data_IF_174549994148
#
_entry.id   IF_174549994148
#
_cell.length_a   1.000
_cell.length_b   1.000
_cell.length_c   1.000
_cell.angle_alpha   90.00
_cell.angle_beta   90.00
_cell.angle_gamma   90.00
#
_symmetry.space_group_name_H-M   'P 1'
#
loop_
_entity.id
_entity.type
_entity.pdbx_description
1 polymer ?
#
# COMPACT_ATOMS: atom_id res chain seq x y z
N UNK A 1 -52.58 -28.72 4.18
CA UNK A 1 -51.73 -27.36 4.29
C UNK A 1 -51.72 -27.47 5.37
N UNK A 2 -50.26 -28.26 5.49
CA UNK A 2 -49.44 -28.75 6.56
C UNK A 2 -48.27 -27.50 7.25
N UNK A 3 -49.30 -26.89 8.78
CA UNK A 3 -48.70 -25.70 9.65
C UNK A 3 -47.13 -26.23 10.04
N UNK A 4 -46.22 -25.47 10.35
CA UNK A 4 -44.93 -26.07 10.31
C UNK A 4 -45.07 -25.65 11.60
N UNK A 5 -44.33 -27.34 12.59
CA UNK A 5 -44.12 -27.62 13.68
C UNK A 5 -43.43 -26.42 14.64
N UNK A 6 -43.52 -25.72 15.68
CA UNK A 6 -42.98 -24.79 16.42
C UNK A 6 -41.32 -25.21 16.68
N UNK A 7 -41.19 -26.70 16.82
CA UNK A 7 -39.53 -26.87 16.70
C UNK A 7 -39.21 -26.87 15.61
N UNK A 8 -40.01 -27.04 14.22
CA UNK A 8 -38.89 -26.31 13.21
C UNK A 8 -38.67 -24.99 12.64
N UNK A 9 -39.49 -23.93 13.20
CA UNK A 9 -39.85 -22.43 13.28
C UNK A 9 -38.97 -22.37 14.29
N UNK A 10 -38.65 -22.53 15.40
CA UNK A 10 -37.25 -22.27 16.45
C UNK A 10 -35.99 -22.67 15.70
N UNK A 11 -35.55 -23.80 15.63
CA UNK A 11 -34.14 -24.53 14.59
C UNK A 11 -34.10 -23.48 14.01
N UNK A 12 -35.00 -23.01 12.67
CA UNK A 12 -34.95 -22.00 11.56
C UNK A 12 -34.60 -20.24 12.28
N UNK A 13 -35.68 -20.24 13.00
CA UNK A 13 -34.97 -18.79 13.57
C UNK A 13 -33.62 -18.70 14.38
N UNK A 14 -32.89 -19.67 14.90
CA UNK A 14 -32.15 -20.60 15.61
C UNK A 14 -30.73 -20.41 14.44
N UNK A 15 -31.08 -20.98 13.50
CA UNK A 15 -30.21 -21.30 12.34
C UNK A 15 -29.80 -19.93 11.35
N UNK A 16 -30.59 -19.36 11.34
CA UNK A 16 -30.45 -18.04 10.72
C UNK A 16 -30.33 -17.27 11.58
N UNK A 17 -30.03 -16.81 12.70
CA UNK A 17 -29.85 -15.70 13.64
C UNK A 17 -28.47 -16.12 13.83
N UNK A 18 -27.80 -17.44 13.64
CA UNK A 18 -26.33 -17.75 14.25
C UNK A 18 -26.21 -17.40 12.78
N UNK A 19 -26.35 -17.50 11.49
CA UNK A 19 -25.65 -17.69 10.38
C UNK A 19 -25.23 -15.66 10.44
N UNK A 20 -26.55 -14.91 10.29
CA UNK A 20 -26.69 -13.45 10.10
C UNK A 20 -25.45 -13.01 11.16
N UNK A 21 -25.73 -13.42 12.42
CA UNK A 21 -24.61 -12.96 13.99
C UNK A 21 -22.90 -12.94 13.07
N UNK A 22 -22.69 -14.53 12.38
CA UNK A 22 -21.67 -14.62 11.44
C UNK A 22 -21.09 -13.70 10.68
N UNK A 23 -22.15 -13.65 9.55
CA UNK A 23 -22.25 -12.96 8.67
C UNK A 23 -21.50 -11.70 9.21
N UNK A 24 -22.18 -11.06 10.04
CA UNK A 24 -22.22 -9.53 10.72
C UNK A 24 -20.45 -9.40 11.27
N UNK A 25 -20.12 -10.62 12.24
CA UNK A 25 -18.38 -10.55 12.70
C UNK A 25 -17.72 -10.72 11.93
N UNK A 26 -18.10 -11.61 10.52
CA UNK A 26 -17.20 -11.60 9.73
C UNK A 26 -17.01 -10.24 8.56
N UNK A 27 -18.10 -9.87 8.14
CA UNK A 27 -17.95 -8.50 7.64
C UNK A 27 -16.97 -7.39 8.61
N UNK A 28 -17.33 -7.70 9.61
CA UNK A 28 -16.80 -6.48 10.89
C UNK A 28 -15.57 -6.46 11.16
N UNK A 29 -15.19 -7.93 10.95
CA UNK A 29 -13.28 -8.19 11.47
C UNK A 29 -12.92 -8.13 10.28
N UNK A 30 -13.46 -8.32 8.66
CA UNK A 30 -12.77 -8.06 7.76
C UNK A 30 -12.93 -6.52 7.17
N UNK A 31 -13.32 -5.49 7.76
CA UNK A 31 -13.52 -4.03 7.52
C UNK A 31 -12.04 -3.27 8.17
N UNK A 32 -12.27 -3.76 9.98
CA UNK A 32 -11.23 -3.56 10.43
C UNK A 32 -9.50 -4.24 10.30
N UNK A 33 -9.33 -5.24 9.64
CA UNK A 33 -8.25 -6.21 8.79
C UNK A 33 -7.81 -5.28 7.71
N UNK A 34 -8.74 -4.66 7.31
CA UNK A 34 -8.44 -3.64 5.88
C UNK A 34 -7.68 -2.50 6.27
N UNK A 35 -8.82 -1.82 7.15
CA UNK A 35 -7.61 -0.44 8.03
C UNK A 35 -6.89 -1.29 8.48
N UNK A 36 -6.41 -1.87 9.43
CA UNK A 36 -5.31 -1.80 10.11
C UNK A 36 -4.18 -1.96 8.87
N UNK A 37 -4.61 -3.13 8.17
CA UNK A 37 -3.43 -3.38 7.09
C UNK A 37 -2.96 -2.23 6.39
N UNK A 38 -4.01 -1.44 5.93
CA UNK A 38 -4.07 -0.45 5.09
C UNK A 38 -2.86 0.64 6.21
N UNK A 39 -3.00 0.74 7.32
CA UNK A 39 -2.43 1.82 8.26
C UNK A 39 -0.62 1.13 8.51
N UNK A 40 -0.84 -0.23 8.48
CA UNK A 40 0.55 -0.82 8.53
C UNK A 40 1.11 -0.42 7.35
N UNK A 41 0.98 -0.81 6.08
CA UNK A 41 1.01 -0.66 5.22
C UNK A 41 2.12 1.28 4.91
N UNK A 42 1.05 1.77 5.27
CA UNK A 42 1.32 3.00 4.82
C UNK A 42 2.85 3.78 6.09
N UNK A 43 2.25 2.90 7.39
CA UNK A 43 3.39 3.06 8.17
C UNK A 43 5.13 2.67 7.76
N UNK A 44 4.54 1.16 7.30
CA UNK A 44 6.05 1.14 6.52
C UNK A 44 6.43 1.75 5.44
N UNK A 45 5.73 2.08 4.58
CA UNK A 45 6.33 2.61 3.49
C UNK A 45 6.73 4.20 3.98
N UNK A 46 6.35 4.84 5.01
CA UNK A 46 6.41 6.32 5.41
C UNK A 46 8.24 6.08 6.73
N UNK A 47 8.27 4.82 6.58
CA UNK A 47 9.80 4.04 7.36
C UNK A 47 10.69 4.25 6.19
N UNK A 48 10.21 3.45 4.95
CA UNK A 48 11.27 2.91 3.69
C UNK A 48 11.56 4.16 3.38
N UNK A 49 10.23 5.31 3.04
CA UNK A 49 10.50 7.21 2.59
C UNK A 49 12.14 7.54 3.23
N UNK A 50 11.54 7.18 4.66
CA UNK A 50 12.93 7.78 5.53
C UNK A 50 14.40 7.26 5.51
N UNK A 51 14.41 5.79 5.26
CA UNK A 51 15.43 4.89 5.10
C UNK A 51 16.07 4.79 3.75
N UNK A 52 15.04 5.48 2.71
CA UNK A 52 15.49 5.88 1.26
C UNK A 52 16.17 7.49 1.41
N UNK A 53 15.53 8.06 1.71
CA UNK A 53 16.26 9.57 2.03
C UNK A 53 17.45 9.97 2.88
N UNK A 54 17.54 8.77 4.18
CA UNK A 54 18.52 8.45 4.81
C UNK A 54 20.24 8.00 4.09
N UNK A 55 19.70 7.35 3.33
CA UNK A 55 20.38 6.95 1.99
C UNK A 55 21.12 7.79 0.65
N UNK A 56 19.73 8.59 0.35
CA UNK A 56 20.22 9.67 -0.31
C UNK A 56 21.24 10.84 0.23
N UNK A 57 22.22 11.18 -0.29
CA UNK A 57 23.13 11.96 -0.39
C UNK A 57 23.36 13.00 -1.28
N UNK A 58 23.72 14.05 -1.07
CA UNK A 58 23.95 15.39 -2.06
C UNK A 58 25.08 15.60 -2.42
N UNK A 59 25.52 15.31 -3.75
CA UNK A 59 27.58 15.60 -3.69
C UNK A 59 27.61 16.62 -3.67
N UNK A 60 29.01 17.29 -3.87
CA UNK A 60 29.52 18.64 -4.01
C UNK A 60 28.66 19.61 -5.17
N UNK A 61 28.32 19.01 -6.02
CA UNK A 61 27.77 19.23 -7.26
C UNK A 61 26.44 19.32 -7.07
N UNK A 62 25.74 19.09 -6.00
CA UNK A 62 24.11 18.93 -6.11
C UNK A 62 23.32 18.04 -6.56
N UNK A 63 24.33 16.59 -7.02
CA UNK A 63 23.05 15.82 -7.57
C UNK A 63 23.40 14.81 -6.33
N UNK A 64 21.86 14.13 -6.60
CA UNK A 64 21.81 13.04 -5.41
C UNK A 64 22.66 11.87 -6.12
N UNK A 65 23.36 11.35 -4.78
CA UNK A 65 23.81 10.24 -4.87
C UNK A 65 23.60 9.25 -4.06
N UNK A 66 23.42 7.99 -4.59
CA UNK A 66 22.75 7.14 -3.39
C UNK A 66 24.17 6.07 -3.21
N UNK A 67 25.20 6.22 -2.11
CA UNK A 67 25.93 5.52 -2.02
C UNK A 67 25.99 3.72 -1.69
N UNK A 68 24.71 3.30 -1.17
CA UNK A 68 24.46 2.30 -1.09
C UNK A 68 22.77 1.94 -1.97
N UNK A 69 22.99 1.05 -2.53
CA UNK A 69 21.47 0.28 -2.69
C UNK A 69 20.36 -0.26 -1.74
N UNK A 70 19.33 0.32 -1.46
CA UNK A 70 18.55 -0.19 -0.58
C UNK A 70 19.03 -1.54 -0.26
N UNK A 71 18.82 -2.31 0.99
CA UNK A 71 19.49 -3.47 1.94
C UNK A 71 18.44 -4.42 1.71
N UNK A 72 16.89 -3.72 0.99
CA UNK A 72 15.87 -4.77 1.12
C UNK A 72 15.91 -5.43 -0.36
N UNK A 73 16.06 -6.76 0.02
CA UNK A 73 16.00 -7.67 -1.62
C UNK A 73 14.79 -7.56 -2.45
N UNK A 74 13.72 -7.10 -1.81
CA UNK A 74 12.55 -6.51 -2.85
C UNK A 74 12.64 -5.57 -3.54
N UNK A 75 13.38 -4.55 -3.52
CA UNK A 75 14.35 -3.22 -4.61
C UNK A 75 14.80 -3.72 -5.27
N UNK A 76 15.47 -5.24 -5.31
CA UNK A 76 16.55 -5.54 -6.71
C UNK A 76 16.18 -6.40 -7.52
N UNK A 77 14.53 -7.32 -7.32
CA UNK A 77 13.83 -7.99 -7.97
C UNK A 77 12.95 -7.16 -8.98
N UNK A 78 12.97 -7.65 -10.27
CA UNK A 78 12.55 -6.52 -11.36
C UNK A 78 10.68 -7.02 -11.07
N UNK A 79 9.88 -5.84 -11.27
CA UNK A 79 8.65 -6.22 -11.03
C UNK A 79 8.70 -6.66 -10.02
N UNK A 80 9.14 -6.79 -8.52
CA UNK A 80 8.72 -7.33 -7.42
C UNK A 80 7.63 -6.68 -6.33
N UNK A 81 6.88 -5.64 -7.03
CA UNK A 81 5.95 -5.02 -6.57
C UNK A 81 6.27 -3.81 -5.37
N UNK A 82 7.43 -3.80 -4.80
CA UNK A 82 8.00 -2.51 -4.13
C UNK A 82 9.02 -1.75 -4.71
N UNK A 83 8.43 -0.61 -4.78
CA UNK A 83 9.52 0.04 -5.70
C UNK A 83 9.96 1.77 -4.74
N UNK A 84 10.22 1.88 -5.24
CA UNK A 84 11.04 3.91 -4.96
C UNK A 84 11.52 4.43 -6.06
N UNK A 85 11.45 5.75 -6.11
CA UNK A 85 11.75 6.66 -7.40
C UNK A 85 12.06 8.11 -6.53
N UNK A 86 13.19 8.57 -7.19
CA UNK A 86 13.40 10.30 -6.67
C UNK A 86 13.71 10.78 -8.07
N UNK A 87 12.61 11.94 -7.54
CA UNK A 87 12.35 12.56 -8.65
C UNK A 87 12.87 14.33 -8.60
N UNK A 88 12.84 15.64 -9.60
CA UNK A 88 13.17 16.51 -9.47
C UNK A 88 11.51 17.22 -9.30
N UNK A 89 11.31 18.28 -8.72
CA UNK A 89 9.88 18.80 -8.81
C UNK A 89 9.40 19.39 -9.80
N UNK A 90 10.23 19.07 -11.39
CA UNK A 90 10.01 19.22 -12.33
C UNK A 90 9.68 17.76 -12.91
N UNK A 91 9.42 16.47 -12.11
CA UNK A 91 9.37 15.50 -12.83
C UNK A 91 10.46 14.71 -13.62
N UNK A 92 11.35 14.91 -13.10
CA UNK A 92 12.83 14.72 -13.93
C UNK A 92 12.95 13.57 -12.64
N UNK A 93 13.53 12.13 -13.09
CA UNK A 93 13.24 11.02 -12.53
C UNK A 93 15.22 11.35 -12.17
N UNK A 94 16.00 11.27 -11.07
CA UNK A 94 17.22 11.19 -10.42
C UNK A 94 17.71 9.89 -10.21
N UNK A 95 16.68 9.40 -9.03
CA UNK A 95 16.94 7.89 -9.19
C UNK A 95 15.82 6.91 -8.90
N UNK A 96 16.31 5.66 -9.28
CA UNK A 96 14.73 4.65 -8.92
C UNK A 96 16.20 3.23 -8.80
N UNK A 97 14.82 2.39 -8.00
CA UNK A 97 14.61 1.32 -7.78
C UNK A 97 15.01 0.50 -9.00
N UNK A 98 16.28 -0.61 -9.03
CA UNK A 98 16.16 -1.27 -10.15
C UNK A 98 14.81 -2.59 -10.41
N UNK A 99 14.15 -2.50 -9.36
CA UNK A 99 12.80 -3.38 -9.49
C UNK A 99 11.88 -2.70 -10.08
N UNK A 100 11.69 -1.19 -11.07
CA UNK A 100 11.28 -0.38 -11.53
C UNK A 100 11.71 -0.61 -12.75
N UNK A 101 12.65 -1.32 -13.14
CA UNK A 101 13.06 -0.98 -14.52
C UNK A 101 12.83 -0.14 -15.15
N UNK A 102 12.41 -0.15 -16.36
CA UNK A 102 11.80 1.08 -17.09
C UNK A 102 10.38 1.81 -16.94
N UNK A 103 10.14 1.34 -15.90
CA UNK A 103 8.81 2.18 -15.40
C UNK A 103 8.70 3.23 -14.58
N UNK A 104 7.59 4.33 -14.28
CA UNK A 104 7.99 5.52 -13.75
C UNK A 104 6.80 5.29 -12.85
N UNK A 105 6.88 5.60 -11.71
CA UNK A 105 5.85 5.93 -10.47
C UNK A 105 5.38 7.25 -10.77
N UNK A 106 4.18 7.39 -11.35
CA UNK A 106 3.16 8.75 -11.40
C UNK A 106 2.71 9.21 -10.16
N UNK A 107 3.44 10.59 -10.00
CA UNK A 107 3.08 11.55 -8.44
C UNK A 107 1.90 12.25 -8.96
N UNK A 108 0.69 12.68 -8.24
CA UNK A 108 -0.22 13.18 -8.21
C UNK A 108 0.21 15.05 -8.67
N UNK A 109 -0.28 15.85 -9.46
CA UNK A 109 0.24 16.69 -9.08
C UNK A 109 -0.41 18.00 -7.88
N UNK A 110 -1.66 17.33 -7.19
CA UNK A 110 -2.36 18.12 -6.06
C UNK A 110 -1.09 17.22 -5.08
N UNK A 111 -0.46 16.27 -4.97
CA UNK A 111 0.85 16.19 -4.28
C UNK A 111 1.72 17.52 -4.13
N UNK A 112 1.43 18.66 -2.58
CA UNK A 112 2.57 19.34 -2.49
C UNK A 112 3.95 19.04 -1.51
N UNK A 113 4.58 19.71 -2.04
CA UNK A 113 6.17 19.43 -0.53
C UNK A 113 5.86 19.91 0.25
N UNK A 114 6.10 18.41 1.25
CA UNK A 114 5.45 18.73 2.29
C UNK A 114 5.85 18.13 3.31
N UNK A 115 4.33 17.10 4.36
CA UNK A 115 4.42 16.48 5.34
C UNK A 115 4.28 14.94 3.87
N UNK A 116 5.03 13.71 4.40
CA UNK A 116 4.53 12.30 3.45
C UNK A 116 3.29 12.26 3.60
N UNK A 117 2.38 12.08 2.53
CA UNK A 117 1.06 11.88 1.99
C UNK A 117 1.01 10.30 1.48
N UNK A 118 0.35 9.52 1.29
CA UNK A 118 -0.07 7.94 1.31
C UNK A 118 -1.24 8.35 0.06
N UNK A 119 -0.83 8.29 -1.22
CA UNK A 119 -1.80 7.63 -2.27
C UNK A 119 -1.94 6.86 -3.42
N UNK A 120 -2.89 6.67 -3.88
CA UNK A 120 -3.06 5.04 -5.07
C UNK A 120 -1.92 5.59 -6.01
N UNK A 121 -1.42 4.83 -6.63
CA UNK A 121 -0.78 5.33 -8.16
C UNK A 121 -1.17 3.85 -8.99
N UNK A 122 -0.58 4.13 -10.32
CA UNK A 122 -0.03 3.02 -11.37
C UNK A 122 1.44 2.37 -11.10
N UNK A 123 1.85 1.30 -10.86
CA UNK A 123 2.50 0.79 -11.35
C UNK A 123 3.14 0.14 -12.53
N UNK A 124 4.12 -0.34 -12.74
CA UNK A 124 4.69 -1.09 -14.16
C UNK A 124 3.52 -1.95 -13.90
N UNK A 125 3.65 -2.63 -15.20
CA UNK A 125 2.11 -3.70 -15.27
C UNK A 125 1.09 -3.16 -15.18
N UNK A 126 0.82 -1.77 -15.13
CA UNK A 126 -1.15 -1.66 -14.46
C UNK A 126 -1.24 -1.81 -13.11
N UNK A 127 -0.23 -2.55 -12.66
CA UNK A 127 -0.09 -2.79 -11.03
C UNK A 127 -0.92 -1.76 -10.10
N UNK A 128 -1.64 -1.83 -9.32
CA UNK A 128 -2.41 -1.06 -8.05
C UNK A 128 -1.33 -0.53 -7.02
N UNK A 129 -0.84 0.10 -6.73
CA UNK A 129 -0.12 0.60 -5.99
C UNK A 129 -0.27 1.61 -4.67
N UNK A 130 -0.04 1.24 -3.66
CA UNK A 130 -0.02 2.42 -2.65
C UNK A 130 1.20 2.77 -2.99
N UNK A 131 1.60 4.45 -2.08
CA UNK A 131 2.55 4.80 -2.72
C UNK A 131 2.47 5.98 -1.59
N UNK A 132 3.67 6.61 -1.29
CA UNK A 132 4.14 7.86 -0.48
C UNK A 132 5.28 8.27 -0.79
N UNK A 133 4.72 9.89 -1.09
CA UNK A 133 6.03 11.08 -1.11
C UNK A 133 5.59 12.05 -0.40
N UNK A 134 6.61 12.66 -0.02
CA UNK A 134 7.42 14.00 0.59
C UNK A 134 7.15 15.46 -0.53
#
# INVERSE_FOLDING_TARGET
>A
MNTPSLRSRLLLAGGLGMLLVSALATWWLGAMYERSARATLDARLGNDLISVLSLAEVDAQGRVQFRRELVNEDYRRVFSGAYWQVQTAQGQALAQSRSLWDGALGVPPTLQTGPAQAFDTAGPLDQRLRAVAQ
#
